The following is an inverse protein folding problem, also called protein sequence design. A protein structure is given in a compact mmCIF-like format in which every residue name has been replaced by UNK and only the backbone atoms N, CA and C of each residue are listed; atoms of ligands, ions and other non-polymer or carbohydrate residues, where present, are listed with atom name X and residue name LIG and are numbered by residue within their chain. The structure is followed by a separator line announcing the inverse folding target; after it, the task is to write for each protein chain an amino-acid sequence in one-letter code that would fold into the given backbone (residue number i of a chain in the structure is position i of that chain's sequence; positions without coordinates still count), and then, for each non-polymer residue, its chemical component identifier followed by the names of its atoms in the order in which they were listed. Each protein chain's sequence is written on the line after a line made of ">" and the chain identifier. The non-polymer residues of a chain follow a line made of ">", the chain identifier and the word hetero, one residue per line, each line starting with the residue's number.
data_IF_465783746894
#
_entry.id   IF_465783746894
#
_cell.length_a   1.000
_cell.length_b   1.000
_cell.length_c   1.000
_cell.angle_alpha   90.00
_cell.angle_beta   90.00
_cell.angle_gamma   90.00
#
_symmetry.space_group_name_H-M   'P 1'
#
loop_
_entity.id
_entity.type
_entity.pdbx_description
1 polymer ?
#
# COMPACT_ATOMS: atom_id res chain seq x y z
N UNK A 1 -0.36 -15.98 15.67
CA UNK A 1 0.04 -14.00 15.85
C UNK A 1 -0.57 -13.29 14.41
N UNK A 2 -0.66 -12.26 14.31
CA UNK A 2 -1.16 -12.06 12.55
C UNK A 2 0.17 -11.20 12.39
N UNK A 3 0.73 -10.74 11.14
CA UNK A 3 2.05 -10.08 11.15
C UNK A 3 2.29 -9.04 12.19
N UNK A 4 3.02 -10.22 13.19
CA UNK A 4 3.63 -9.67 14.26
C UNK A 4 4.94 -8.43 13.89
N UNK A 5 5.67 -8.91 12.85
CA UNK A 5 6.73 -7.76 12.27
C UNK A 5 6.55 -6.75 11.65
N UNK A 6 5.10 -6.80 11.53
CA UNK A 6 4.73 -4.89 10.81
C UNK A 6 5.57 -3.80 11.99
N UNK A 7 5.93 -2.99 10.68
CA UNK A 7 6.27 -1.83 11.52
C UNK A 7 7.96 -1.74 12.61
N UNK A 8 8.50 -3.47 12.07
CA UNK A 8 9.25 -3.40 12.87
C UNK A 8 10.71 -3.35 12.25
N UNK A 9 12.23 -2.82 12.33
CA UNK A 9 13.14 -3.07 11.72
C UNK A 9 14.22 -4.16 11.55
N UNK A 10 14.49 -4.75 10.50
CA UNK A 10 14.87 -6.37 10.26
C UNK A 10 15.94 -6.24 11.61
N UNK A 11 16.51 -5.60 12.45
CA UNK A 11 17.17 -5.66 13.89
C UNK A 11 16.40 -6.20 15.05
N UNK A 12 14.63 -5.57 14.98
CA UNK A 12 14.45 -5.79 16.25
C UNK A 12 13.27 -6.96 15.55
N UNK A 13 13.11 -7.18 14.39
CA UNK A 13 12.73 -8.99 14.01
C UNK A 13 13.58 -10.07 14.22
N UNK A 14 14.90 -9.71 14.56
CA UNK A 14 15.93 -10.82 14.94
C UNK A 14 15.34 -11.04 17.00
N UNK A 15 15.17 -9.59 17.29
CA UNK A 15 14.52 -10.28 18.99
C UNK A 15 13.09 -10.67 18.80
N UNK A 16 12.42 -10.28 18.25
CA UNK A 16 10.79 -11.10 18.08
C UNK A 16 10.89 -12.42 17.64
N UNK A 17 11.87 -13.08 16.50
CA UNK A 17 11.96 -14.36 15.84
C UNK A 17 12.92 -15.02 17.36
N UNK A 18 13.62 -14.42 18.17
CA UNK A 18 13.87 -15.06 19.84
C UNK A 18 12.93 -15.36 20.73
N UNK A 19 12.25 -14.20 20.95
CA UNK A 19 10.58 -14.25 21.94
C UNK A 19 10.12 -15.44 21.22
N UNK A 20 9.68 -15.48 20.31
CA UNK A 20 8.87 -16.41 19.61
C UNK A 20 9.40 -17.23 19.85
N UNK A 21 10.64 -18.04 19.28
CA UNK A 21 11.28 -19.42 19.88
C UNK A 21 11.61 -19.77 21.37
N UNK A 22 11.90 -18.93 22.24
CA UNK A 22 11.38 -19.14 23.77
C UNK A 22 9.90 -19.37 24.46
N UNK A 23 9.20 -18.62 23.46
CA UNK A 23 7.59 -19.21 23.70
C UNK A 23 7.08 -20.15 23.21
N UNK A 24 7.36 -20.80 21.96
CA UNK A 24 7.76 -22.63 21.82
C UNK A 24 8.56 -23.50 22.90
N UNK A 25 9.43 -22.85 22.92
CA UNK A 25 10.63 -23.47 24.15
C UNK A 25 9.98 -24.28 25.09
N UNK A 26 9.02 -23.69 25.89
CA UNK A 26 8.30 -23.95 27.03
C UNK A 26 7.10 -24.31 27.05
N UNK A 27 6.81 -25.12 25.98
CA UNK A 27 5.91 -26.02 25.70
C UNK A 27 4.70 -25.27 24.85
N UNK A 28 4.70 -24.09 24.77
CA UNK A 28 3.68 -23.55 23.27
C UNK A 28 3.38 -23.87 21.90
N UNK A 29 2.34 -24.13 21.45
CA UNK A 29 1.94 -24.25 19.71
C UNK A 29 1.97 -22.53 19.21
N UNK A 30 2.82 -22.34 18.32
CA UNK A 30 3.28 -20.52 17.77
C UNK A 30 2.81 -20.98 16.29
N UNK A 31 1.99 -19.81 16.30
CA UNK A 31 1.25 -20.14 14.92
C UNK A 31 1.40 -18.42 14.52
N UNK A 32 1.72 -18.32 13.60
CA UNK A 32 2.20 -16.70 12.50
C UNK A 32 2.04 -16.94 11.33
N UNK A 33 1.24 -15.88 11.00
CA UNK A 33 0.84 -15.62 9.49
C UNK A 33 2.39 -14.43 9.52
N UNK A 34 2.51 -14.26 8.43
CA UNK A 34 3.98 -13.58 8.08
C UNK A 34 4.39 -13.51 7.19
N UNK A 35 4.99 -12.50 5.98
CA UNK A 35 5.32 -12.20 4.92
C UNK A 35 7.23 -12.35 5.08
N UNK A 36 7.32 -12.32 6.25
CA UNK A 36 8.98 -11.57 6.48
C UNK A 36 10.08 -12.91 6.12
N UNK A 37 10.75 -12.73 5.33
CA UNK A 37 11.53 -14.15 4.80
C UNK A 37 12.28 -14.41 6.01
N UNK A 38 12.88 -13.57 7.02
CA UNK A 38 13.81 -14.08 8.12
C UNK A 38 12.71 -14.87 9.20
N UNK A 39 11.56 -14.43 9.25
CA UNK A 39 10.32 -14.98 9.67
C UNK A 39 10.19 -16.29 9.34
N UNK A 40 9.90 -16.39 8.14
CA UNK A 40 9.80 -17.72 7.22
C UNK A 40 10.40 -18.87 7.25
N UNK A 41 12.43 -18.41 7.34
CA UNK A 41 13.26 -19.45 7.40
C UNK A 41 13.69 -19.97 8.39
N UNK A 42 12.98 -19.29 9.98
CA UNK A 42 13.48 -19.56 11.15
C UNK A 42 12.33 -20.29 11.80
N UNK A 43 11.54 -20.61 10.55
CA UNK A 43 10.12 -21.08 11.63
C UNK A 43 10.47 -22.63 11.47
N UNK A 44 9.94 -23.76 12.55
CA UNK A 44 10.12 -24.78 12.14
C UNK A 44 9.47 -25.30 11.66
N UNK A 45 8.46 -25.21 10.65
CA UNK A 45 7.31 -26.00 9.83
C UNK A 45 6.97 -24.34 9.02
N UNK A 46 6.28 -24.38 7.61
CA UNK A 46 6.10 -23.22 7.37
C UNK A 46 4.90 -24.07 6.09
N UNK A 47 4.00 -23.14 5.81
CA UNK A 47 2.75 -23.90 5.64
C UNK A 47 2.40 -22.51 3.67
N UNK A 48 2.29 -22.74 3.08
CA UNK A 48 2.18 -21.82 1.90
C UNK A 48 0.88 -21.63 1.56
N UNK A 49 -0.22 -20.95 1.17
CA UNK A 49 -1.43 -20.69 1.09
C UNK A 49 -2.08 -19.86 -0.25
N UNK A 50 -2.18 -20.33 -1.16
CA UNK A 50 -2.24 -20.06 -2.88
C UNK A 50 -3.55 -20.58 -3.84
N UNK A 51 -2.58 -20.49 -4.99
CA UNK A 51 -1.72 -19.99 -5.72
C UNK A 51 -1.80 -18.87 -5.65
N UNK A 52 -2.96 -17.51 -5.57
CA UNK A 52 -3.05 -16.20 -5.93
C UNK A 52 -3.82 -15.80 -4.61
N UNK A 53 -4.24 -14.79 -4.55
CA UNK A 53 -5.68 -13.85 -3.84
C UNK A 53 -6.97 -14.12 -4.22
N UNK A 54 -8.09 -14.35 -2.96
CA UNK A 54 -8.95 -14.36 -2.89
C UNK A 54 -9.93 -15.56 -3.93
N UNK A 55 -10.34 -15.35 -4.93
CA UNK A 55 -10.97 -16.28 -5.72
C UNK A 55 -10.22 -17.58 -6.34
N UNK A 56 -8.71 -16.83 -6.45
CA UNK A 56 -7.56 -18.04 -6.89
C UNK A 56 -6.97 -18.53 -6.20
N UNK A 57 -7.47 -18.10 -4.91
CA UNK A 57 -6.54 -18.66 -3.35
C UNK A 57 -7.09 -19.66 -2.54
N UNK A 58 -6.60 -20.09 -1.52
CA UNK A 58 -7.19 -21.31 -0.23
C UNK A 58 -6.72 -22.35 -0.51
N UNK A 59 -5.61 -22.44 -1.26
CA UNK A 59 -5.36 -23.87 -1.52
C UNK A 59 -3.63 -24.52 -0.60
N UNK A 60 -3.87 -24.96 -0.07
CA UNK A 60 -2.20 -25.63 0.34
C UNK A 60 -0.98 -25.71 -1.10
N UNK A 61 -0.14 -24.91 -1.63
CA UNK A 61 0.67 -25.23 -2.76
C UNK A 61 1.79 -25.43 -2.32
N UNK A 62 1.97 -25.59 -0.59
CA UNK A 62 3.87 -26.02 -0.22
C UNK A 62 3.73 -26.04 1.02
N UNK A 63 4.21 -26.85 1.43
CA UNK A 63 4.23 -26.80 2.90
C UNK A 63 5.75 -28.07 3.40
N UNK A 64 6.33 -27.37 4.56
CA UNK A 64 7.36 -28.74 5.29
C UNK A 64 8.24 -27.69 6.32
N UNK A 65 9.27 -28.36 6.89
CA UNK A 65 10.51 -27.63 7.08
C UNK A 65 11.34 -27.08 6.28
N UNK A 66 12.15 -25.38 6.64
CA UNK A 66 12.48 -24.87 5.58
C UNK A 66 13.38 -25.45 4.54
N UNK A 67 14.36 -26.57 5.10
CA UNK A 67 15.03 -27.18 4.27
C UNK A 67 14.01 -27.93 2.80
N UNK A 68 13.32 -28.25 3.26
CA UNK A 68 12.14 -29.50 2.54
C UNK A 68 11.14 -28.53 1.64
N UNK A 69 10.89 -27.42 2.44
CA UNK A 69 10.03 -26.06 1.63
C UNK A 69 10.75 -25.62 0.86
N UNK A 70 12.02 -25.37 0.49
CA UNK A 70 12.77 -24.34 0.00
C UNK A 70 13.23 -25.14 -1.67
N UNK A 71 13.02 -26.65 -1.54
CA UNK A 71 12.89 -27.71 -2.22
C UNK A 71 12.22 -27.89 -3.40
N UNK A 72 10.50 -26.90 -2.80
CA UNK A 72 9.69 -26.93 -3.84
C UNK A 72 9.54 -25.87 -4.90
N UNK A 73 8.74 -26.27 -5.95
CA UNK A 73 8.49 -25.15 -6.80
C UNK A 73 7.70 -23.87 -6.74
N UNK A 74 7.27 -23.84 -5.33
CA UNK A 74 6.12 -22.61 -4.96
C UNK A 74 7.07 -21.52 -5.22
N UNK A 75 5.96 -20.39 -5.16
CA UNK A 75 6.45 -18.79 -6.03
C UNK A 75 7.09 -18.54 -4.60
N UNK A 76 6.67 -18.78 -3.33
CA UNK A 76 6.95 -18.42 -2.13
C UNK A 76 8.96 -18.98 -1.50
N UNK A 77 9.04 -20.24 -1.84
CA UNK A 77 10.58 -20.93 -2.25
C UNK A 77 11.30 -20.49 -2.87
N UNK A 78 10.97 -20.04 -4.43
CA UNK A 78 11.83 -19.78 -5.08
C UNK A 78 11.89 -18.35 -4.63
N UNK A 79 11.14 -17.44 -4.30
CA UNK A 79 11.74 -16.12 -3.70
C UNK A 79 12.65 -15.89 -2.21
N UNK A 80 12.40 -17.36 -1.26
CA UNK A 80 12.98 -17.23 -0.39
C UNK A 80 14.42 -18.07 -0.84
N UNK A 81 14.57 -18.97 -2.54
CA UNK A 81 16.00 -18.88 -2.72
C UNK A 81 16.59 -18.10 -3.39
N UNK A 82 16.02 -16.91 -3.29
CA UNK A 82 16.45 -15.95 -3.81
C UNK A 82 16.40 -16.21 -6.02
N UNK A 83 15.85 -16.84 -6.20
CA UNK A 83 15.78 -17.47 -7.79
C UNK A 83 14.84 -15.98 -8.15
N UNK A 84 13.83 -15.81 -7.41
CA UNK A 84 13.04 -14.34 -7.70
C UNK A 84 12.81 -13.25 -7.26
N UNK A 85 13.61 -12.07 -7.23
CA UNK A 85 13.04 -10.88 -6.36
C UNK A 85 12.43 -10.02 -7.64
N UNK A 86 12.75 -8.57 -6.49
CA UNK A 86 12.51 -7.27 -7.20
C UNK A 86 13.25 -6.93 -8.26
N UNK A 87 12.76 -6.49 -8.86
CA UNK A 87 13.86 -5.55 -10.14
C UNK A 87 14.87 -4.22 -9.52
N UNK A 88 15.90 -4.46 -9.58
CA UNK A 88 16.89 -3.04 -8.79
C UNK A 88 17.65 -2.35 -9.79
N UNK A 89 17.09 -1.07 -10.02
CA UNK A 89 17.65 -0.54 -11.60
C UNK A 89 18.89 -0.16 -11.62
N UNK A 90 19.64 -0.33 -12.65
CA UNK A 90 20.97 -0.64 -13.38
C UNK A 90 21.82 0.31 -12.67
N UNK A 91 21.20 1.71 -12.83
CA UNK A 91 21.76 2.90 -12.55
C UNK A 91 20.69 3.61 -11.19
N UNK A 92 20.63 4.43 -10.77
CA UNK A 92 20.05 5.08 -10.24
C UNK A 92 20.03 6.90 -10.51
N UNK A 93 18.94 7.12 -10.06
CA UNK A 93 18.75 8.59 -10.48
C UNK A 93 18.74 9.44 -9.73
N UNK A 94 19.62 10.18 -10.79
CA UNK A 94 20.62 11.62 -9.37
C UNK A 94 19.03 12.43 -9.42
N UNK A 95 17.95 12.36 -9.77
CA UNK A 95 16.73 13.99 -9.44
C UNK A 95 16.70 15.00 -10.46
N UNK A 96 16.11 15.87 -10.44
CA UNK A 96 15.77 16.79 -11.30
C UNK A 96 16.82 18.12 -11.01
N UNK A 97 18.15 17.90 -9.89
CA UNK A 97 19.28 18.78 -9.62
C UNK A 97 18.29 19.62 -8.09
N UNK A 98 16.99 19.99 -7.89
CA UNK A 98 16.54 21.08 -7.27
C UNK A 98 16.16 19.79 -5.76
N UNK A 99 16.10 20.50 -4.75
CA UNK A 99 15.83 19.63 -3.31
C UNK A 99 15.08 20.29 -2.65
N UNK A 100 14.71 19.50 -1.46
CA UNK A 100 13.47 20.50 -0.21
C UNK A 100 15.07 20.27 0.46
N UNK A 101 15.24 21.18 1.53
CA UNK A 101 16.09 21.68 2.56
C UNK A 101 15.23 21.75 3.69
N UNK A 102 14.90 21.06 4.83
CA UNK A 102 14.32 21.49 5.94
C UNK A 102 15.42 21.34 6.82
N UNK A 103 15.54 22.43 8.06
CA UNK A 103 16.76 22.68 8.51
C UNK A 103 16.50 22.62 10.00
N UNK A 104 17.17 22.69 10.99
CA UNK A 104 16.40 22.63 11.99
C UNK A 104 15.24 21.93 12.89
N UNK A 105 15.26 20.99 12.76
CA UNK A 105 14.20 19.68 13.21
C UNK A 105 14.32 19.39 14.39
N UNK A 106 13.76 20.24 15.32
CA UNK A 106 14.22 19.55 16.97
C UNK A 106 12.71 19.13 17.70
N UNK A 107 11.66 18.37 17.00
CA UNK A 107 10.45 18.06 17.50
C UNK A 107 10.80 16.58 18.25
N UNK A 108 10.17 16.48 19.14
CA UNK A 108 10.35 14.96 20.21
C UNK A 108 11.98 15.09 20.46
N UNK A 109 12.04 13.33 19.75
CA UNK A 109 13.32 13.10 20.09
C UNK A 109 14.61 13.43 19.52
N UNK A 110 13.82 14.47 17.77
CA UNK A 110 15.10 14.89 16.66
C UNK A 110 15.47 15.67 17.32
N UNK A 111 17.64 15.73 16.96
CA UNK A 111 18.36 16.33 17.30
C UNK A 111 18.66 17.23 16.05
N UNK A 112 17.96 18.28 16.17
CA UNK A 112 18.36 19.88 15.08
C UNK A 112 18.68 19.17 13.69
N UNK A 113 18.02 18.45 13.18
CA UNK A 113 18.30 17.30 11.60
C UNK A 113 18.01 18.59 10.77
N UNK A 114 19.00 18.12 9.46
CA UNK A 114 19.09 18.73 8.18
C UNK A 114 18.70 17.57 7.52
N UNK A 115 17.46 17.87 7.00
CA UNK A 115 16.93 17.01 6.09
C UNK A 115 16.97 17.05 4.85
N UNK A 116 17.91 16.46 3.74
CA UNK A 116 17.93 17.02 2.25
C UNK A 116 17.02 16.22 1.40
N UNK A 117 16.32 16.09 0.66
CA UNK A 117 15.61 15.75 -0.41
C UNK A 117 15.19 15.59 -1.67
N UNK A 118 16.15 14.76 -2.62
CA UNK A 118 16.36 15.17 -4.04
C UNK A 118 15.17 14.95 -4.67
N UNK A 119 14.79 15.93 -5.23
CA UNK A 119 13.27 16.05 -6.46
C UNK A 119 13.42 15.29 -7.80
N UNK A 120 12.49 14.76 -8.08
CA UNK A 120 12.54 13.40 -9.18
C UNK A 120 13.43 11.99 -8.74
N UNK A 121 13.25 11.28 -7.51
CA UNK A 121 14.04 10.75 -6.80
C UNK A 121 13.05 9.64 -6.16
N UNK A 122 13.28 8.00 -6.14
CA UNK A 122 12.68 7.36 -5.01
C UNK A 122 13.45 7.40 -3.65
N UNK A 123 12.93 8.14 -2.79
CA UNK A 123 14.01 8.46 -1.72
C UNK A 123 13.52 7.41 -0.51
N UNK A 124 13.98 6.63 0.38
CA UNK A 124 13.29 6.08 1.32
C UNK A 124 13.90 6.95 2.69
N UNK A 125 13.08 6.47 3.40
CA UNK A 125 13.63 6.71 5.03
C UNK A 125 13.69 5.30 5.71
N UNK A 126 14.61 5.45 6.40
CA UNK A 126 14.78 4.11 7.07
C UNK A 126 15.52 4.28 8.69
N UNK A 127 15.71 3.20 9.02
CA UNK A 127 15.84 3.42 10.78
C UNK A 127 15.32 2.67 11.82
N UNK A 128 15.35 2.32 12.34
CA UNK A 128 15.60 1.56 13.91
C UNK A 128 13.77 1.99 14.17
N UNK A 129 12.96 1.22 15.18
CA UNK A 129 11.73 1.66 15.76
C UNK A 129 12.03 2.60 16.50
N UNK A 130 10.95 4.02 16.59
CA UNK A 130 11.19 4.82 17.46
C UNK A 130 12.71 5.64 16.67
N UNK A 131 12.74 6.02 16.05
CA UNK A 131 14.42 6.81 15.34
C UNK A 131 13.82 7.78 15.21
N UNK A 132 12.54 7.96 15.35
CA UNK A 132 11.87 9.68 14.51
C UNK A 132 11.41 9.59 13.47
N UNK A 133 11.57 8.58 12.78
CA UNK A 133 11.05 8.96 11.50
C UNK A 133 9.70 9.94 11.36
N UNK A 134 8.90 9.02 12.04
CA UNK A 134 7.00 9.51 11.70
C UNK A 134 7.65 11.18 12.58
N UNK A 135 8.06 11.11 13.50
CA UNK A 135 8.14 12.75 13.88
C UNK A 135 9.01 13.74 12.88
N UNK A 136 9.73 13.33 11.98
CA UNK A 136 10.75 14.07 10.74
C UNK A 136 9.80 14.52 9.77
N UNK A 137 8.84 13.23 9.31
CA UNK A 137 7.80 13.26 8.16
C UNK A 137 6.84 13.70 8.29
N UNK A 138 5.80 12.82 9.13
CA UNK A 138 4.61 13.51 9.62
C UNK A 138 4.21 14.75 10.14
N UNK A 139 4.84 14.84 11.62
CA UNK A 139 4.58 15.23 12.56
C UNK A 139 5.30 16.99 11.67
N UNK A 140 6.96 17.29 11.26
CA UNK A 140 7.29 18.07 10.40
C UNK A 140 7.21 18.41 9.54
N UNK A 141 7.63 17.67 8.68
CA UNK A 141 7.39 17.82 7.31
C UNK A 141 6.34 17.98 6.64
N UNK A 142 5.55 17.14 6.77
CA UNK A 142 4.28 17.28 5.75
C UNK A 142 3.14 18.25 6.50
N UNK A 143 3.11 18.46 7.46
CA UNK A 143 2.49 19.42 7.82
C UNK A 143 2.68 20.83 7.39
N UNK A 144 4.29 21.07 7.33
CA UNK A 144 4.93 22.45 6.42
C UNK A 144 4.38 22.27 5.26
N UNK A 145 4.58 21.24 4.28
CA UNK A 145 4.07 21.18 2.92
C UNK A 145 2.23 21.05 2.74
N UNK A 146 1.77 20.63 3.40
CA UNK A 146 0.35 20.93 3.46
C UNK A 146 -0.22 22.47 4.04
N UNK A 147 0.40 23.27 5.05
CA UNK A 147 0.21 24.95 5.12
C UNK A 147 0.41 24.96 3.76
N UNK A 148 2.09 25.01 3.07
CA UNK A 148 2.07 25.91 1.87
C UNK A 148 1.08 25.29 1.22
N UNK A 149 0.85 24.30 0.48
CA UNK A 149 -0.03 23.89 -0.92
C UNK A 149 -1.59 24.10 -0.45
N UNK A 150 -1.85 23.48 1.12
CA UNK A 150 -3.38 23.83 1.23
C UNK A 150 -4.14 24.14 2.43
N UNK A 151 -3.21 24.93 2.88
CA UNK A 151 -3.54 26.02 4.00
C UNK A 151 -4.21 25.13 5.20
N UNK A 152 -3.72 24.09 5.15
CA UNK A 152 -4.13 23.38 6.76
C UNK A 152 -3.35 24.28 7.63
N UNK A 153 -4.11 23.95 9.01
CA UNK A 153 -4.76 24.45 10.25
C UNK A 153 -3.26 23.58 10.73
N UNK A 154 -2.70 22.40 10.30
CA UNK A 154 -2.18 21.38 11.46
C UNK A 154 -0.82 22.12 11.61
N UNK A 155 -0.08 22.39 12.67
CA UNK A 155 1.10 23.41 12.96
C UNK A 155 1.88 22.03 13.11
N UNK A 156 3.48 22.13 12.50
CA UNK A 156 4.73 21.58 12.33
C UNK A 156 5.32 21.58 13.58
N UNK A 157 5.50 20.51 14.04
CA UNK A 157 6.74 20.15 15.26
C UNK A 157 8.21 21.67 14.37
N UNK A 158 8.63 21.85 15.97
CA UNK A 158 9.41 23.11 15.85
C UNK A 158 10.91 22.33 14.63
N UNK A 159 10.95 23.69 13.85
CA UNK A 159 11.99 24.07 12.66
C UNK A 159 12.65 25.45 12.33
N UNK A 160 13.80 25.44 12.01
CA UNK A 160 14.35 26.48 11.73
C UNK A 160 14.16 27.04 10.34
N UNK A 161 14.20 26.66 9.46
CA UNK A 161 13.60 27.07 7.91
C UNK A 161 13.60 25.77 6.70
N UNK A 162 12.55 26.07 6.20
CA UNK A 162 12.88 25.33 4.82
C UNK A 162 12.51 25.70 3.51
N UNK A 163 13.36 25.43 2.32
CA UNK A 163 13.60 25.63 1.20
C UNK A 163 13.07 24.73 0.13
N UNK A 164 13.02 25.44 -1.22
CA UNK A 164 12.78 24.64 -2.40
C UNK A 164 10.94 24.09 -2.91
N UNK A 165 10.48 24.69 -2.06
CA UNK A 165 9.43 24.54 -2.39
C UNK A 165 8.46 24.50 -3.44
N UNK A 166 8.87 25.91 -4.02
CA UNK A 166 8.72 26.23 -5.23
C UNK A 166 8.68 25.22 -6.64
N UNK A 167 9.78 24.10 -6.56
CA UNK A 167 10.25 23.02 -7.05
C UNK A 167 8.77 22.07 -7.54
N UNK A 168 7.88 21.85 -6.66
CA UNK A 168 6.32 21.06 -6.33
C UNK A 168 5.74 21.85 -6.64
N UNK A 169 4.41 21.50 -6.91
CA UNK A 169 3.49 22.09 -7.30
C UNK A 169 1.75 21.13 -6.17
N UNK A 170 2.15 20.03 -5.85
CA UNK A 170 1.57 19.21 -4.22
C UNK A 170 1.98 18.67 -4.05
N UNK A 171 1.43 18.38 -2.64
CA UNK A 171 2.03 17.03 -1.48
C UNK A 171 1.01 15.99 -1.73
N UNK A 172 1.30 14.90 -1.61
CA UNK A 172 0.24 13.35 -1.46
C UNK A 172 0.91 13.08 -0.76
N UNK A 173 -0.28 12.57 0.37
CA UNK A 173 -0.16 11.29 1.71
C UNK A 173 -0.90 9.72 1.21
N UNK A 174 0.02 9.22 1.18
CA UNK A 174 -0.94 7.64 1.17
C UNK A 174 -0.73 6.70 2.51
N UNK A 175 -1.13 7.26 3.54
CA UNK A 175 -1.41 6.38 4.37
C UNK A 175 -2.30 5.30 4.55
N UNK A 176 -2.04 4.32 5.42
CA UNK A 176 -3.18 3.25 5.15
C UNK A 176 -4.63 3.46 6.04
N UNK A 177 -4.74 4.79 6.60
CA UNK A 177 -6.18 5.00 6.95
C UNK A 177 -7.19 4.61 6.41
N UNK A 178 -8.66 3.70 6.27
CA UNK A 178 -9.51 3.39 5.81
C UNK A 178 -10.13 4.61 4.73
N UNK A 179 -10.34 4.22 3.46
CA UNK A 179 -10.87 5.21 2.52
C UNK A 179 -12.47 5.55 2.84
N UNK A 180 -12.84 5.10 3.90
CA UNK A 180 -14.71 5.33 4.34
C UNK A 180 -14.39 4.94 5.38
N UNK A 181 -15.44 5.53 6.33
CA UNK A 181 -16.00 5.08 7.63
C UNK A 181 -16.84 4.32 7.90
N UNK A 182 -18.15 4.08 6.37
CA UNK A 182 -19.28 3.53 6.39
C UNK A 182 -19.08 2.62 5.26
N UNK A 183 -20.09 1.25 5.38
CA UNK A 183 -20.32 0.58 4.63
C UNK A 183 -20.78 0.97 2.84
N UNK A 184 -21.31 2.28 2.70
CA UNK A 184 -21.58 2.85 1.37
C UNK A 184 -20.22 3.17 0.49
N UNK A 185 -18.75 3.04 1.68
CA UNK A 185 -17.29 3.49 0.84
C UNK A 185 -16.84 2.33 0.61
N UNK A 186 -16.72 2.27 -0.86
CA UNK A 186 -15.99 1.37 -1.37
C UNK A 186 -15.35 1.67 -2.98
N UNK A 187 -14.30 1.14 -3.20
CA UNK A 187 -12.95 1.01 -4.31
C UNK A 187 -13.28 1.89 -5.22
N UNK A 188 -14.79 1.83 -6.07
CA UNK A 188 -15.66 1.99 -7.08
C UNK A 188 -15.69 3.63 -7.21
N UNK A 189 -16.16 3.91 -5.59
CA UNK A 189 -16.73 5.19 -5.15
C UNK A 189 -15.84 6.11 -4.81
N UNK A 190 -14.44 5.36 -4.31
CA UNK A 190 -13.30 6.19 -4.01
C UNK A 190 -12.41 6.72 -5.58
N UNK A 191 -12.38 5.69 -6.00
CA UNK A 191 -11.55 5.51 -7.33
C UNK A 191 -12.50 6.81 -8.23
N UNK A 192 -14.00 7.28 -8.01
CA UNK A 192 -14.89 8.12 -8.74
C UNK A 192 -15.11 7.42 -9.49
N UNK A 193 -14.69 5.86 -10.20
CA UNK A 193 -14.77 5.22 -11.45
C UNK A 193 -16.39 4.51 -11.45
N UNK A 194 -17.32 4.75 -10.37
CA UNK A 194 -18.18 4.67 -10.16
C UNK A 194 -19.18 5.75 -10.62
N UNK A 195 -18.74 7.34 -10.90
CA UNK A 195 -19.59 7.97 -11.28
C UNK A 195 -19.34 7.87 -13.04
N UNK A 196 -18.68 7.38 -13.43
CA UNK A 196 -18.29 6.49 -15.22
C UNK A 196 -19.32 5.51 -15.50
N UNK A 197 -19.53 4.69 -14.37
CA UNK A 197 -20.48 3.76 -14.48
C UNK A 197 -21.92 3.54 -14.50
N UNK A 198 -21.78 5.24 -13.61
CA UNK A 198 -23.43 5.43 -13.73
C UNK A 198 -24.17 5.85 -14.93
N UNK A 199 -23.30 6.73 -15.35
CA UNK A 199 -23.21 7.46 -16.43
C UNK A 199 -23.47 6.22 -17.89
N UNK A 200 -22.83 5.51 -17.81
CA UNK A 200 -23.10 4.54 -18.81
C UNK A 200 -24.24 4.14 -18.78
N UNK A 201 -24.87 3.60 -17.61
CA UNK A 201 -26.03 2.64 -17.29
C UNK A 201 -27.31 3.68 -17.93
N UNK A 202 -26.92 4.71 -17.26
CA UNK A 202 -28.69 6.25 -17.87
C UNK A 202 -28.66 6.23 -19.51
N UNK A 203 -27.05 5.87 -20.22
CA UNK A 203 -26.99 6.29 -21.56
C UNK A 203 -27.98 4.75 -22.24
N UNK A 204 -27.95 4.06 -21.57
CA UNK A 204 -28.98 2.42 -21.91
C UNK A 204 -30.44 2.60 -22.42
N UNK A 205 -31.20 2.38 -23.64
CA UNK A 205 -32.24 2.23 -24.34
C UNK A 205 -33.31 1.74 -23.23
N UNK A 206 -32.89 0.84 -22.29
CA UNK A 206 -33.98 1.08 -21.15
C UNK A 206 -34.17 1.83 -19.97
N UNK A 207 -32.87 2.45 -19.75
CA UNK A 207 -32.79 3.48 -19.12
C UNK A 207 -33.70 5.08 -19.54
N UNK A 208 -33.08 5.24 -20.78
CA UNK A 208 -34.14 6.28 -21.59
C UNK A 208 -34.93 6.13 -21.69
N UNK A 209 -36.10 5.11 -21.77
CA UNK A 209 -37.32 4.93 -22.04
C UNK A 209 -38.35 5.04 -20.45
N UNK A 210 -37.53 4.57 -19.82
CA UNK A 210 -38.13 4.75 -18.05
C UNK A 210 -37.94 6.18 -17.96
N UNK A 211 -37.05 6.94 -18.47
CA UNK A 211 -36.51 8.37 -18.17
C UNK A 211 -35.29 8.12 -17.13
N UNK A 212 -34.90 7.26 -16.54
CA UNK A 212 -34.13 7.60 -15.56
C UNK A 212 -32.68 8.32 -15.67
N UNK A 213 -32.43 8.80 -14.81
CA UNK A 213 -30.92 9.88 -14.40
C UNK A 213 -30.49 8.90 -13.70
N UNK A 214 -28.83 9.82 -14.14
CA UNK A 214 -27.96 9.38 -13.15
C UNK A 214 -28.00 9.29 -11.30
N UNK A 215 -28.71 9.45 -10.63
CA UNK A 215 -29.57 9.62 -9.39
C UNK A 215 -29.83 7.75 -9.21
N UNK A 216 -30.53 7.60 -10.01
CA UNK A 216 -31.21 6.67 -10.03
C UNK A 216 -30.11 5.25 -10.00
N UNK A 217 -29.12 5.23 -9.91
CA UNK A 217 -27.95 3.88 -10.24
C UNK A 217 -27.13 4.33 -9.06
N UNK A 218 -27.67 5.79 -8.05
CA UNK A 218 -26.85 6.14 -6.61
C UNK A 218 -27.37 5.05 -5.89
N UNK A 219 -26.98 4.66 -5.24
CA UNK A 219 -26.97 3.83 -3.92
C UNK A 219 -27.46 4.98 -2.44
N UNK A 220 -26.63 6.33 -2.93
CA UNK A 220 -26.46 7.18 -1.75
C UNK A 220 -27.54 7.97 -2.03
N UNK A 221 -28.56 7.99 -2.84
CA UNK A 221 -29.87 8.84 -3.66
C UNK A 221 -31.00 8.00 -3.25
N UNK A 222 -31.81 8.39 -2.89
CA UNK A 222 -33.90 7.69 -2.75
C UNK A 222 -33.84 7.40 -4.52
N UNK A 223 -34.54 6.45 -4.23
CA UNK A 223 -35.65 6.78 -6.12
C UNK A 223 -34.58 5.29 -6.43
N UNK A 224 -33.24 4.51 -6.54
CA UNK A 224 -33.30 3.96 -6.88
C UNK A 224 -32.20 2.71 -6.26
N UNK A 225 -32.62 3.17 -4.81
CA UNK A 225 -31.81 2.49 -3.73
C UNK A 225 -32.58 1.73 -3.04
N UNK A 226 -32.05 0.06 -2.42
CA UNK A 226 -33.48 -0.48 -1.28
C UNK A 226 -33.51 0.72 -0.19
N UNK A 227 -34.42 1.45 -0.04
CA UNK A 227 -34.74 1.93 1.31
C UNK A 227 -34.38 1.45 2.85
N UNK A 228 -34.80 -0.25 2.94
CA UNK A 228 -34.50 -0.57 3.78
C UNK A 228 -33.04 -0.64 4.42
N UNK A 229 -31.75 -0.87 3.79
CA UNK A 229 -30.73 -0.48 4.43
C UNK A 229 -29.96 0.94 3.81
N UNK A 230 -30.81 2.00 3.09
CA UNK A 230 -30.72 2.96 2.43
C UNK A 230 -29.29 2.81 1.41
N UNK A 231 -29.39 1.85 1.17
CA UNK A 231 -28.02 1.62 -0.44
C UNK A 231 -26.84 0.92 0.63
N UNK A 232 -26.77 0.62 1.62
CA UNK A 232 -25.78 0.08 2.66
C UNK A 232 -25.79 -1.35 1.61
N UNK A 233 -26.45 -2.16 1.51
CA UNK A 233 -26.78 -3.51 1.37
C UNK A 233 -26.51 -4.36 2.49
N UNK A 234 -26.16 -3.74 3.72
CA UNK A 234 -25.80 -4.62 4.80
C UNK A 234 -26.56 -3.99 5.79
N UNK A 235 -27.29 -4.37 6.77
CA UNK A 235 -27.54 -3.80 8.02
C UNK A 235 -26.97 -3.82 9.47
N UNK A 236 -26.81 -2.92 10.29
CA UNK A 236 -25.81 -2.71 11.85
C UNK A 236 -27.02 -3.18 12.48
N UNK A 237 -26.43 -4.60 13.27
CA UNK A 237 -26.88 -5.30 14.71
C UNK A 237 -26.25 -5.01 15.36
N UNK A 238 -26.78 -3.82 16.56
CA UNK A 238 -26.14 -3.33 17.69
C UNK A 238 -25.98 -4.37 18.72
N UNK A 239 -25.35 -4.42 19.27
CA UNK A 239 -24.52 -5.51 20.62
C UNK A 239 -24.54 -4.55 21.79
N UNK A 240 -25.22 -4.81 22.69
CA UNK A 240 -24.95 -4.45 24.24
C UNK A 240 -23.30 -5.06 24.89
N UNK A 241 -23.03 -5.91 24.68
CA UNK A 241 -22.03 -6.86 25.36
C UNK A 241 -20.86 -7.26 24.33
N UNK A 242 -21.05 -7.24 22.97
CA UNK A 242 -20.22 -7.68 21.70
C UNK A 242 -20.28 -6.69 20.94
N UNK A 243 -19.27 -6.99 19.76
CA UNK A 243 -18.81 -6.20 18.86
C UNK A 243 -20.09 -5.62 17.88
N UNK A 244 -20.26 -4.71 17.00
CA UNK A 244 -21.88 -4.64 16.59
C UNK A 244 -21.07 -5.40 14.95
N UNK A 245 -22.54 -6.23 14.20
CA UNK A 245 -22.42 -6.84 13.59
C UNK A 245 -23.17 -6.62 12.38
N UNK A 246 -22.26 -6.59 10.99
CA UNK A 246 -23.24 -6.25 9.98
C UNK A 246 -23.39 -7.52 8.98
N UNK A 247 -25.40 -7.55 9.11
CA UNK A 247 -25.81 -8.06 8.10
C UNK A 247 -25.83 -8.28 6.68
N UNK A 248 -26.23 -8.93 5.73
CA UNK A 248 -26.84 -8.78 4.86
C UNK A 248 -28.28 -7.98 4.42
N UNK A 249 -28.54 -7.22 4.23
CA UNK A 249 -30.30 -6.67 4.18
C UNK A 249 -31.28 -7.79 3.47
N UNK A 250 -31.59 -8.14 4.43
CA UNK A 250 -33.23 -9.15 3.94
C UNK A 250 -34.00 -8.83 2.60
N UNK A 251 -34.15 -7.33 2.28
CA UNK A 251 -34.90 -6.75 1.78
C UNK A 251 -34.21 -7.08 -0.01
N UNK A 252 -32.90 -6.40 -0.41
CA UNK A 252 -31.80 -6.34 -1.21
C UNK A 252 -31.49 -7.48 -1.42
N UNK A 253 -31.25 -8.35 -0.36
CA UNK A 253 -29.94 -9.48 -0.15
C UNK A 253 -28.66 -9.14 -0.98
N UNK A 254 -28.30 -7.95 -0.11
CA UNK A 254 -27.01 -7.32 -0.50
C UNK A 254 -26.71 -6.40 -1.70
N UNK A 255 -27.54 -6.12 -2.33
CA UNK A 255 -27.64 -5.83 -3.91
C UNK A 255 -27.98 -4.12 -3.98
N UNK A 256 -28.06 -3.69 -2.38
CA UNK A 256 -28.14 -1.92 -2.12
C UNK A 256 -29.23 -1.41 -3.41
N UNK A 257 -30.11 -1.91 -4.21
CA UNK A 257 -30.70 -0.95 -5.16
C UNK A 257 -32.17 -2.13 -5.28
N UNK A 258 -33.44 -0.94 -5.50
CA UNK A 258 -34.84 -1.53 -5.26
C UNK A 258 -34.75 -2.64 -6.82
N UNK A 259 -35.76 -3.14 -6.90
CA UNK A 259 -35.81 -4.10 -8.23
C UNK A 259 -36.17 -3.40 -9.68
N UNK A 260 -36.64 -2.34 -9.75
CA UNK A 260 -36.66 -2.01 -11.37
C UNK A 260 -35.36 -1.34 -11.64
N UNK A 261 -34.48 -1.09 -10.60
CA UNK A 261 -33.17 -0.33 -11.17
C UNK A 261 -32.26 -1.62 -12.03
N UNK A 262 -32.32 -2.89 -10.75
CA UNK A 262 -31.37 -3.98 -11.31
C UNK A 262 -31.93 -4.66 -12.30
N UNK A 263 -33.77 -4.23 -13.03
CA UNK A 263 -33.45 -4.63 -14.47
C UNK A 263 -33.01 -4.12 -15.66
N UNK A 264 -31.94 -2.85 -14.90
CA UNK A 264 -31.52 -2.19 -16.43
C UNK A 264 -30.09 -2.98 -16.34
N UNK A 265 -29.80 -3.44 -17.44
CA UNK A 265 -28.44 -4.47 -17.87
C UNK A 265 -27.78 -4.06 -18.65
N UNK A 266 -26.35 -3.82 -19.10
CA UNK A 266 -25.13 -3.58 -19.50
C UNK A 266 -24.11 -4.75 -19.47
N UNK A 267 -24.04 -5.45 -21.07
CA UNK A 267 -23.76 -6.74 -21.49
C UNK A 267 -24.49 -7.97 -20.51
N UNK A 268 -25.56 -7.68 -20.37
CA UNK A 268 -26.35 -8.40 -19.66
C UNK A 268 -26.10 -8.80 -17.44
N UNK A 269 -25.30 -7.75 -17.24
CA UNK A 269 -25.46 -7.48 -15.74
C UNK A 269 -25.87 -6.24 -15.09
N UNK A 270 -26.58 -6.19 -14.03
CA UNK A 270 -27.14 -4.99 -13.01
C UNK A 270 -26.30 -4.40 -13.00
N UNK A 271 -26.64 -3.11 -12.47
CA UNK A 271 -25.22 -2.35 -11.62
C UNK A 271 -24.98 -3.24 -10.73
N UNK A 272 -25.50 -3.23 -9.29
CA UNK A 272 -24.94 -4.72 -8.43
C UNK A 272 -23.86 -5.75 -8.50
N UNK A 273 -24.28 -6.65 -9.65
CA UNK A 273 -23.27 -6.97 -10.38
C UNK A 273 -22.32 -6.65 -11.23
N UNK A 274 -22.11 -5.57 -11.40
CA UNK A 274 -20.73 -4.56 -11.71
C UNK A 274 -20.52 -4.68 -10.32
N UNK A 275 -21.01 -3.79 -9.49
CA UNK A 275 -20.10 -3.91 -8.05
C UNK A 275 -19.43 -5.07 -7.21
N UNK A 276 -20.24 -6.26 -7.61
CA UNK A 276 -19.55 -7.53 -7.22
C UNK A 276 -18.89 -8.13 -8.24
N UNK A 277 -18.50 -7.58 -9.15
CA UNK A 277 -17.10 -8.34 -10.27
C UNK A 277 -15.65 -7.58 -9.17
N UNK A 278 -14.82 -8.78 -9.51
CA UNK A 278 -13.35 -8.23 -8.56
C UNK A 278 -13.32 -7.11 -10.07
N UNK A 279 -11.95 -6.32 -9.36
CA UNK A 279 -10.92 -5.11 -10.48
C UNK A 279 -10.98 -5.60 -11.99
N UNK A 280 -10.16 -7.40 -11.88
CA UNK A 280 -9.74 -7.82 -13.21
C UNK A 280 -10.93 -8.27 -13.93
N UNK A 281 -11.86 -8.84 -13.03
CA UNK A 281 -12.94 -9.42 -14.30
C UNK A 281 -13.74 -8.09 -14.75
N UNK A 282 -13.49 -6.58 -13.85
CA UNK A 282 -14.12 -5.65 -14.46
C UNK A 282 -13.08 -5.19 -15.69
N UNK A 283 -11.89 -4.50 -15.86
CA UNK A 283 -11.46 -4.44 -16.33
C UNK A 283 -11.41 -5.13 -18.05
N UNK A 284 -11.97 -6.41 -18.22
CA UNK A 284 -12.42 -7.38 -19.29
C UNK A 284 -13.66 -6.72 -19.74
N UNK A 285 -14.14 -6.89 -18.68
CA UNK A 285 -15.73 -6.50 -19.01
C UNK A 285 -16.09 -5.11 -19.42
N UNK A 286 -15.34 -4.05 -19.12
CA UNK A 286 -15.40 -2.91 -19.88
C UNK A 286 -14.62 -2.06 -20.76
N UNK A 287 -13.93 -3.47 -21.55
CA UNK A 287 -12.78 -3.12 -22.49
C UNK A 287 -12.66 -2.06 -23.55
N UNK A 288 -14.12 -1.97 -23.88
CA UNK A 288 -14.52 -0.53 -24.62
C UNK A 288 -15.01 0.30 -24.24
N UNK A 289 -14.50 0.73 -22.79
CA UNK A 289 -15.20 1.79 -22.28
C UNK A 289 -13.73 2.63 -21.50
N UNK A 290 -13.15 3.44 -22.60
CA UNK A 290 -12.06 3.93 -22.02
C UNK A 290 -11.68 4.78 -20.49
N UNK A 291 -12.64 5.49 -20.50
CA UNK A 291 -12.64 6.35 -19.16
C UNK A 291 -12.62 5.56 -17.94
N UNK A 292 -13.95 4.42 -18.24
CA UNK A 292 -13.65 3.32 -16.64
C UNK A 292 -12.69 2.55 -16.55
N UNK A 293 -11.99 1.97 -18.03
CA UNK A 293 -11.06 1.18 -17.90
C UNK A 293 -9.84 1.60 -17.51
N UNK A 294 -9.42 3.02 -17.58
CA UNK A 294 -8.54 3.50 -17.43
C UNK A 294 -7.89 3.82 -15.71
N UNK A 295 -9.25 4.47 -14.95
CA UNK A 295 -9.07 4.05 -13.67
C UNK A 295 -9.34 2.75 -12.59
N UNK A 296 -10.03 1.43 -13.77
CA UNK A 296 -10.03 0.38 -13.14
C UNK A 296 -8.48 -0.49 -13.40
N UNK A 297 -7.97 -0.21 -14.78
CA UNK A 297 -6.63 -0.44 -14.91
C UNK A 297 -5.54 -0.29 -13.80
N UNK A 298 -5.64 1.35 -13.21
CA UNK A 298 -4.39 1.21 -12.12
C UNK A 298 -5.04 0.76 -11.02
N UNK A 299 -6.33 0.59 -10.18
CA UNK A 299 -6.51 -0.70 -9.51
C UNK A 299 -5.51 -1.72 -9.34
N UNK A 300 -6.16 -2.83 -10.88
CA UNK A 300 -5.55 -3.55 -11.15
C UNK A 300 -3.54 -3.63 -11.04
N UNK A 301 -2.93 -2.37 -11.24
CA UNK A 301 -1.35 -2.43 -11.14
C UNK A 301 -1.01 -2.56 -10.07
N UNK A 302 -1.90 -1.48 -9.60
CA UNK A 302 -1.05 -1.78 -7.70
C UNK A 302 -1.58 -3.06 -7.08
N UNK A 303 -1.76 -4.54 -7.75
CA UNK A 303 -2.34 -5.72 -7.03
C UNK A 303 -3.23 -5.68 -6.42
N UNK A 304 -4.23 -5.03 -6.60
CA UNK A 304 -5.87 -4.98 -6.31
C UNK A 304 -6.49 -5.88 -7.06
N UNK A 305 -6.44 -6.56 -8.16
CA UNK A 305 -6.81 -7.18 -9.29
C UNK A 305 -8.06 -7.93 -8.46
N UNK A 306 -8.06 -8.77 -7.35
CA UNK A 306 -8.63 -9.78 -6.48
C UNK A 306 -10.20 -9.23 -5.71
N UNK A 307 -10.08 -8.03 -5.58
CA UNK A 307 -11.18 -7.18 -4.47
C UNK A 307 -12.05 -7.00 -5.32
N UNK A 308 -13.18 -6.77 -4.77
CA UNK A 308 -14.36 -6.45 -5.91
C UNK A 308 -14.86 -4.83 -5.73
N UNK A 309 -15.14 -4.43 -6.91
CA UNK A 309 -15.08 -2.72 -7.00
C UNK A 309 -16.26 -2.01 -5.80
N UNK A 310 -17.19 -2.88 -5.68
CA UNK A 310 -18.06 -2.56 -4.50
C UNK A 310 -17.45 -3.23 -3.04
N UNK A 311 -16.55 -3.56 -2.67
CA UNK A 311 -16.34 -4.33 -1.72
C UNK A 311 -16.07 -3.10 -0.81
N UNK A 312 -16.37 -3.19 0.74
CA UNK A 312 -16.78 -2.34 1.63
C UNK A 312 -15.83 -1.85 1.69
N UNK A 313 -15.09 -0.51 2.48
CA UNK A 313 -14.03 0.06 2.51
C UNK A 313 -13.91 -0.34 3.99
N UNK A 314 -14.39 -0.49 5.12
CA UNK A 314 -14.35 -1.28 6.54
C UNK A 314 -14.14 -2.74 6.59
N UNK A 315 -14.03 -3.59 4.95
CA UNK A 315 -13.45 -4.91 5.01
C UNK A 315 -12.05 -4.63 4.13
N UNK A 316 -11.51 -3.84 3.86
CA UNK A 316 -10.02 -3.76 2.89
C UNK A 316 -9.26 -3.70 4.18
N UNK A 317 -7.98 -4.19 4.34
CA UNK A 317 -7.13 -3.99 4.69
C UNK A 317 -6.31 -2.89 4.66
N UNK A 318 -5.35 -2.25 5.82
CA UNK A 318 -4.81 -0.95 6.27
C UNK A 318 -3.65 -0.94 4.83
N UNK A 319 -3.12 -1.76 3.92
CA UNK A 319 -2.38 -2.07 2.40
C UNK A 319 -3.56 -2.10 1.52
N UNK A 320 -4.25 -2.64 1.43
CA UNK A 320 -5.71 -2.68 0.41
C UNK A 320 -6.08 -0.74 0.70
N UNK A 321 -6.39 -0.43 1.09
CA UNK A 321 -6.92 0.88 1.42
C UNK A 321 -5.71 1.79 1.13
N UNK A 322 -4.58 1.52 1.12
CA UNK A 322 -3.28 2.19 0.35
C UNK A 322 -3.48 2.26 -0.60
N UNK A 323 -3.34 1.12 -0.88
CA UNK A 323 -3.11 1.16 -2.72
C UNK A 323 -4.40 1.26 -3.48
N UNK A 324 -5.50 1.46 -2.87
CA UNK A 324 -7.06 1.99 -3.41
C UNK A 324 -6.24 3.57 -3.56
N UNK A 325 -5.93 4.17 -2.99
CA UNK A 325 -5.42 5.49 -2.41
C UNK A 325 -4.61 5.84 -3.86
N UNK A 326 -3.45 5.21 -3.56
CA UNK A 326 -2.30 5.85 -4.76
C UNK A 326 -2.45 5.30 -5.92
N UNK A 327 -3.82 3.89 -6.36
CA UNK A 327 -4.16 4.01 -7.74
C UNK A 327 -5.22 5.08 -8.06
N UNK A 328 -5.94 5.59 -7.14
CA UNK A 328 -6.26 6.61 -7.35
C UNK A 328 -5.87 7.77 -7.63
N UNK A 329 -4.63 8.30 -7.09
CA UNK A 329 -3.51 9.08 -7.72
C UNK A 329 -3.07 8.88 -9.27
N UNK A 330 -2.70 7.46 -8.97
CA UNK A 330 -2.15 7.08 -10.38
C UNK A 330 -3.11 7.53 -11.86
N UNK A 331 -4.37 7.54 -11.48
CA UNK A 331 -5.29 7.56 -12.25
C UNK A 331 -5.53 9.36 -12.88
N UNK A 332 -5.24 10.25 -12.56
CA UNK A 332 -5.16 11.60 -12.45
C UNK A 332 -4.25 12.04 -13.24
N UNK A 333 -4.20 13.10 -14.09
CA UNK A 333 -3.38 13.78 -14.85
C UNK A 333 -1.95 14.21 -14.09
N UNK A 334 -0.62 13.85 -14.51
CA UNK A 334 0.63 13.70 -13.85
C UNK A 334 1.02 14.74 -14.28
N UNK A 335 1.78 15.71 -13.25
CA UNK A 335 2.51 16.65 -13.44
C UNK A 335 4.23 16.78 -13.68
N UNK A 336 4.74 15.44 -12.91
CA UNK A 336 5.67 15.07 -13.44
C UNK A 336 6.55 16.26 -11.76
N UNK A 337 5.90 16.70 -10.82
CA UNK A 337 6.15 17.60 -9.98
C UNK A 337 5.71 17.65 -8.30
N UNK A 338 5.16 16.61 -8.83
CA UNK A 338 4.15 16.26 -7.01
C UNK A 338 5.15 15.47 -6.31
N UNK A 339 4.93 15.42 -5.04
CA UNK A 339 5.49 15.08 -3.65
C UNK A 339 4.80 14.10 -3.51
N UNK A 340 5.62 12.75 -3.35
CA UNK A 340 4.32 11.57 -2.88
C UNK A 340 5.26 11.19 -1.41
N UNK A 341 4.19 11.42 -0.39
CA UNK A 341 4.97 10.37 0.88
C UNK A 341 4.12 9.49 1.08
N UNK A 342 4.59 8.18 1.19
CA UNK A 342 4.40 6.50 1.78
C UNK A 342 4.68 6.16 2.64
N UNK A 343 3.92 5.90 3.81
CA UNK A 343 4.05 4.81 4.96
C UNK A 343 4.06 4.04 4.87
N UNK A 344 5.10 2.94 5.22
CA UNK A 344 4.89 1.68 5.06
C UNK A 344 4.29 0.85 4.02
N UNK A 345 4.14 1.39 2.61
CA UNK A 345 3.55 1.06 1.90
C UNK A 345 3.59 -0.76 1.42
N UNK A 346 4.13 -1.78 1.54
CA UNK A 346 4.16 -3.07 1.68
C UNK A 346 4.04 -3.78 2.96
N UNK A 347 3.63 -3.17 3.87
CA UNK A 347 2.93 -3.78 5.15
C UNK A 347 1.73 -4.79 4.16
N UNK A 348 1.54 -6.04 4.92
CA UNK A 348 0.72 -7.18 4.44
C UNK A 348 0.69 -7.61 3.03
N UNK A 349 1.92 -7.63 2.56
CA UNK A 349 2.12 -7.25 0.66
C UNK A 349 2.84 -8.87 0.77
N UNK A 350 2.53 -9.97 0.11
CA UNK A 350 3.28 -10.76 -0.08
C UNK A 350 4.33 -10.23 -1.24
N UNK A 351 5.82 -10.94 -1.12
CA UNK A 351 7.00 -10.83 -2.36
C UNK A 351 6.44 -10.33 -4.18
N UNK A 352 5.49 -10.55 -4.29
CA UNK A 352 5.34 -10.57 -5.55
C UNK A 352 4.38 -9.34 -5.69
N UNK A 353 3.36 -8.76 -4.57
CA UNK A 353 2.73 -7.69 -4.49
C UNK A 353 3.61 -6.65 -4.82
N UNK A 354 4.90 -6.60 -3.45
CA UNK A 354 6.02 -5.62 -3.63
C UNK A 354 6.47 -5.27 -4.89
N UNK A 355 7.06 -6.52 -5.53
CA UNK A 355 7.50 -6.03 -6.65
C UNK A 355 6.47 -4.71 -7.99
N UNK A 356 5.55 -5.53 -8.16
CA UNK A 356 4.20 -4.68 -8.59
C UNK A 356 4.15 -3.06 -8.22
N UNK A 357 4.11 -3.27 -6.55
CA UNK A 357 4.49 -1.90 -6.01
C UNK A 357 5.14 -0.69 -6.70
N UNK A 358 6.36 -1.67 -6.41
CA UNK A 358 7.69 -0.80 -6.60
C UNK A 358 7.80 -0.66 -8.03
N UNK A 359 6.95 -1.00 -9.54
CA UNK A 359 7.05 -1.15 -10.62
C UNK A 359 6.24 0.37 -10.76
N UNK A 360 4.92 0.78 -9.67
CA UNK A 360 4.41 1.52 -9.56
C UNK A 360 5.47 2.73 -9.24
N UNK A 361 5.80 2.52 -8.43
CA UNK A 361 6.77 4.06 -7.43
C UNK A 361 7.88 4.48 -8.37
N UNK A 362 8.68 3.48 -9.19
CA UNK A 362 9.05 3.54 -10.12
C UNK A 362 9.36 4.23 -11.03
N UNK A 363 7.82 4.27 -11.65
CA UNK A 363 7.00 4.40 -12.84
C UNK A 363 6.69 6.36 -12.49
N UNK A 364 6.11 6.41 -11.70
CA UNK A 364 6.05 7.79 -10.84
C UNK A 364 7.26 8.68 -10.62
N UNK A 365 8.38 7.88 -10.32
CA UNK A 365 9.84 8.76 -10.27
C UNK A 365 10.05 9.32 -11.57
N UNK A 366 10.03 8.07 -12.69
CA UNK A 366 10.23 8.43 -13.71
C UNK A 366 9.77 9.36 -14.90
N UNK A 367 8.46 9.99 -14.24
CA UNK A 367 7.76 10.98 -14.63
C UNK A 367 8.12 12.07 -14.10
N UNK A 368 9.50 12.47 -13.37
CA UNK A 368 9.95 13.55 -12.74
C UNK A 368 9.16 13.77 -10.85
N UNK A 369 8.09 13.01 -10.45
CA UNK A 369 7.92 12.80 -9.08
C UNK A 369 8.75 12.92 -8.30
N UNK A 370 8.90 13.25 -7.00
CA UNK A 370 9.34 12.69 -6.08
C UNK A 370 8.33 12.04 -5.18
N UNK A 371 9.21 11.25 -4.82
CA UNK A 371 8.62 9.41 -4.16
C UNK A 371 9.32 9.20 -2.51
N UNK A 372 8.79 10.02 -1.34
CA UNK A 372 9.09 9.49 -0.45
C UNK A 372 8.94 8.84 0.29
N UNK A 373 9.26 7.42 0.69
CA UNK A 373 9.17 6.70 1.17
C UNK A 373 9.18 6.15 2.45
N UNK A 374 8.54 5.51 3.66
CA UNK A 374 9.13 5.57 4.82
C UNK A 374 8.77 3.69 4.78
N UNK A 375 10.03 3.14 5.16
CA UNK A 375 9.95 1.73 5.09
C UNK A 375 11.17 0.92 5.61
N UNK A 376 10.66 -0.15 6.19
CA UNK A 376 11.61 -1.49 6.80
C UNK A 376 12.22 -2.57 5.62
N UNK A 377 11.01 -3.10 5.13
CA UNK A 377 11.28 -4.15 3.78
C UNK A 377 12.72 -3.62 2.55
N UNK A 378 13.36 -5.00 2.85
CA UNK A 378 14.67 -4.60 2.10
C UNK A 378 14.68 -4.36 0.57
N UNK A 379 13.63 -4.96 0.27
CA UNK A 379 13.46 -4.82 -0.91
C UNK A 379 13.13 -3.95 -1.69
N UNK A 380 12.37 -2.91 -1.41
CA UNK A 380 11.97 -1.61 -1.33
C UNK A 380 13.28 -0.80 -1.32
N UNK A 381 14.15 -0.80 0.02
CA UNK A 381 15.30 -0.21 0.52
C UNK A 381 16.39 -0.31 -0.40
N UNK A 382 16.53 -1.51 -0.99
CA UNK A 382 17.55 -1.68 -2.34
C UNK A 382 17.15 -1.07 -3.25
N UNK A 383 15.87 -0.49 -3.65
CA UNK A 383 15.46 -0.34 -4.66
C UNK A 383 15.56 0.74 -5.14
N UNK A 384 15.29 2.01 -3.53
CA UNK A 384 15.49 3.21 -3.68
C UNK A 384 16.85 3.64 -4.67
N UNK A 385 16.97 4.97 -5.13
CA UNK A 385 17.61 5.95 -5.46
C UNK A 385 18.13 6.41 -4.39
N UNK A 386 18.10 6.72 -3.27
CA UNK A 386 18.56 7.30 -2.00
C UNK A 386 18.19 6.75 -0.62
N UNK A 387 18.89 6.63 0.26
CA UNK A 387 18.13 6.42 1.28
C UNK A 387 19.25 7.68 2.47
N UNK A 388 18.03 7.70 3.81
CA UNK A 388 18.34 8.14 5.02
C UNK A 388 17.36 8.01 5.94
N UNK A 389 19.20 7.01 6.96
CA UNK A 389 18.43 6.43 7.81
C UNK A 389 18.64 7.24 9.27
N UNK A 390 17.52 7.02 10.28
CA UNK A 390 17.65 7.37 11.26
C UNK A 390 18.09 6.89 11.89
N UNK A 391 18.76 7.20 13.21
CA UNK A 391 19.28 6.23 14.54
C UNK A 391 19.70 6.82 14.99
N UNK A 392 20.90 6.58 16.35
CA UNK A 392 21.67 5.16 16.19
C UNK A 392 20.35 4.30 16.67
N UNK A 393 19.41 4.65 17.69
CA UNK A 393 18.62 3.95 18.61
C UNK A 393 17.28 4.63 18.55
N UNK A 394 16.09 4.03 19.24
CA UNK A 394 14.71 4.79 19.32
C UNK A 394 14.77 5.63 20.57
N UNK A 395 13.89 6.64 20.84
CA UNK A 395 13.74 7.18 22.02
C UNK A 395 14.73 8.22 21.95
N UNK A 396 15.47 8.83 23.41
CA UNK A 396 15.97 9.53 23.70
C UNK A 396 17.13 9.18 23.11
N UNK A 397 18.24 8.05 22.71
CA UNK A 397 19.41 7.78 21.50
C UNK A 397 19.50 8.05 20.39
N UNK A 398 17.92 8.35 19.93
CA UNK A 398 17.75 8.62 18.31
C UNK A 398 17.83 9.72 18.13
N UNK A 399 17.19 9.97 16.78
CA UNK A 399 16.68 11.64 16.49
C UNK A 399 18.07 11.96 15.71
N UNK A 400 18.78 11.21 15.30
CA UNK A 400 19.92 11.84 14.05
C UNK A 400 19.88 10.68 12.74
N UNK A 401 20.19 11.23 11.96
CA UNK A 401 20.70 11.24 10.08
C UNK A 401 22.06 10.19 10.55
N UNK A 402 22.35 8.88 10.71
CA UNK A 402 23.39 8.08 10.96
C UNK A 402 23.98 8.07 9.58
N UNK A 403 23.24 7.85 8.41
CA UNK A 403 23.89 7.72 7.14
C UNK A 403 22.90 8.14 5.87
N UNK A 404 23.59 8.64 4.87
CA UNK A 404 22.85 9.05 3.70
C UNK A 404 23.42 8.67 2.66
N UNK A 405 22.48 8.80 1.44
CA UNK A 405 23.13 8.33 0.30
C UNK A 405 22.77 7.18 -0.65
N UNK A 406 23.31 6.41 -1.36
CA UNK A 406 22.48 5.44 -2.10
C UNK A 406 22.56 3.90 -1.75
N UNK A 407 21.61 3.25 -1.40
CA UNK A 407 21.95 2.03 -0.80
C UNK A 407 23.20 1.37 -0.74
N UNK A 408 23.90 1.65 -1.76
CA UNK A 408 25.51 1.11 -1.62
C UNK A 408 26.19 1.75 -1.27
N UNK A 409 25.90 2.78 -1.09
CA UNK A 409 26.82 3.65 -0.21
C UNK A 409 26.73 3.23 1.42
N UNK A 410 25.29 3.43 1.85
CA UNK A 410 24.83 2.98 3.37
C UNK A 410 25.38 1.62 3.39
N UNK A 411 25.36 0.35 2.65
CA UNK A 411 25.28 -0.60 3.04
C UNK A 411 26.85 -0.64 3.72
N UNK A 412 28.10 0.42 3.50
CA UNK A 412 29.34 0.52 3.93
C UNK A 412 29.41 1.45 4.89
N UNK A 413 28.62 1.70 4.95
CA UNK A 413 28.57 2.80 6.68
C UNK A 413 28.43 2.03 8.17
N UNK A 414 29.35 1.55 8.91
CA UNK A 414 29.20 0.79 10.01
C UNK A 414 28.64 1.01 11.18
N UNK A 415 28.05 2.48 11.05
CA UNK A 415 27.25 2.89 12.20
C UNK A 415 25.68 2.81 11.74
N UNK A 416 24.91 2.59 10.68
CA UNK A 416 23.75 1.99 9.82
C UNK A 416 23.43 0.37 10.36
N UNK A 417 22.66 0.30 10.87
CA UNK A 417 21.69 -0.94 10.57
C UNK A 417 21.18 -1.48 9.98
N UNK A 418 20.67 -0.20 9.10
CA UNK A 418 19.77 -1.02 8.16
C UNK A 418 21.17 -0.96 7.05
N UNK A 419 22.17 -0.10 6.88
CA UNK A 419 23.51 -0.67 5.95
C UNK A 419 23.91 -2.12 6.88
N UNK A 420 23.91 -2.42 7.44
CA UNK A 420 24.85 -4.19 7.71
C UNK A 420 23.51 -4.90 7.01
N UNK A 421 22.09 -5.19 7.62
CA UNK A 421 21.07 -5.94 6.49
C UNK A 421 21.46 -5.37 4.96
N UNK A 422 21.42 -4.62 4.83
CA UNK A 422 21.41 -3.75 3.40
C UNK A 422 22.34 -4.58 2.40
N UNK A 423 24.10 -4.78 3.40
CA UNK A 423 24.91 -5.38 2.78
C UNK A 423 24.96 -6.96 1.89
N UNK A 424 24.54 -7.55 2.75
CA UNK A 424 24.08 -8.88 2.43
C UNK A 424 22.95 -9.35 1.54
N UNK A 425 22.17 -8.40 1.37
CA UNK A 425 20.84 -8.43 0.40
C UNK A 425 21.76 -7.81 -0.66
N UNK A 426 22.33 -7.19 -0.74
CA UNK A 426 23.13 -6.39 -2.39
C UNK A 426 24.09 -7.43 -2.57
N UNK A 427 24.49 -8.68 -1.52
CA UNK A 427 25.78 -9.77 -2.17
C UNK A 427 24.76 -10.83 -2.92
N UNK A 428 23.65 -10.86 -2.11
CA UNK A 428 22.91 -11.84 -2.67
C UNK A 428 22.74 -11.42 -4.01
N UNK A 429 21.79 -10.21 -4.27
CA UNK A 429 21.68 -10.40 -5.79
C UNK A 429 22.19 -10.07 -6.74
N UNK A 430 23.83 -9.57 -6.08
CA UNK A 430 24.81 -9.74 -7.80
C UNK A 430 25.30 -11.05 -7.76
N UNK A 431 25.08 -11.93 -6.78
CA UNK A 431 25.02 -13.69 -7.57
C UNK A 431 24.36 -13.99 -8.01
N UNK A 432 23.23 -13.59 -8.06
CA UNK A 432 21.94 -13.67 -8.74
C UNK A 432 22.04 -13.15 -10.06
N UNK A 433 22.25 -12.01 -10.37
CA UNK A 433 22.70 -11.55 -11.46
C UNK A 433 23.63 -12.21 -12.58
N UNK A 434 24.71 -12.80 -11.70
CA UNK A 434 25.94 -13.26 -12.52
C UNK A 434 25.54 -14.93 -12.88
N UNK A 435 24.23 -15.33 -11.59
CA UNK A 435 23.77 -16.25 -12.59
C UNK A 435 23.02 -16.92 -14.04
N UNK A 436 22.41 -15.52 -14.13
CA UNK A 436 21.25 -15.47 -15.18
C UNK A 436 21.95 -14.78 -16.34
N UNK A 437 22.84 -14.18 -16.25
CA UNK A 437 23.75 -13.29 -17.45
C UNK A 437 25.06 -14.71 -17.96
N UNK A 438 25.23 -15.47 -17.43
CA UNK A 438 26.22 -16.17 -18.06
C UNK A 438 25.56 -17.30 -18.79
#
# INVERSE_FOLDING_TARGET
>A
LDEPSIGLHARDNVKLIKALKDLRDIGNTVVVVEHDKDMMLESDYILDIGPGAGRHGGHVVAEGDPQTFLAKHSTTAQYLNGEIGVNVLAARRTGSGDKILLTGATGNNLKNITLEIRLGTLTCITGVSGSGKSTLIHETLFPILNQHFYNSRTEPLPFESISGLEFIDKVIEVDQSPIGRTPRSNPATYTGVFSDIRDLFTQLPESKIRGYKTGRFSFNVKGGRCETCEGAGLRLIEMEFLPDVYVPCETCKGKRYNRETLEVRFKGKSISDVLDMTVEEAVVFFENQPKIVRKIQTLNEVGLGYISLGQHATTLSGGEAQRVKLATELSKRDTGKTFYILDEPTTGLHFQDIAHLLDVLQKLADKGNTVLVIEHNLDVIKSADYLIDLGPEGGAKGGMIVAEGTPEQVAKNPASYTGKFLKEELKTMKKFLRTNNG
#
